data_IF_209696974846
#
_entry.id   IF_209696974846
#
_cell.length_a   1.000
_cell.length_b   1.000
_cell.length_c   1.000
_cell.angle_alpha   90.00
_cell.angle_beta   90.00
_cell.angle_gamma   90.00
#
_symmetry.space_group_name_H-M   'P 1'
#
loop_
_entity.id
_entity.type
_entity.pdbx_description
1 polymer ?
#
# COMPACT_ATOMS: atom_id res chain seq x y z
N UNK A 1 31.32 21.06 7.96
CA UNK A 1 31.23 19.88 9.00
C UNK A 1 30.31 18.80 8.25
N UNK A 2 29.91 17.84 8.27
CA UNK A 2 29.84 16.26 7.67
C UNK A 2 28.86 16.01 8.49
N UNK A 3 27.43 16.38 7.85
CA UNK A 3 26.51 15.33 8.32
C UNK A 3 26.55 14.02 8.48
N UNK A 4 26.78 13.17 9.48
CA UNK A 4 26.71 11.76 9.61
C UNK A 4 25.07 11.43 9.65
N UNK A 5 24.86 10.13 8.73
CA UNK A 5 23.04 10.08 8.31
C UNK A 5 23.18 8.83 8.80
N UNK A 6 23.91 7.80 9.52
CA UNK A 6 23.98 6.56 10.38
C UNK A 6 22.88 5.99 10.79
N UNK A 7 22.10 7.06 11.85
CA UNK A 7 21.14 6.99 12.57
C UNK A 7 19.71 7.74 12.37
N UNK A 8 19.60 7.90 10.61
CA UNK A 8 18.71 8.77 10.53
C UNK A 8 17.37 7.58 9.74
N UNK A 9 16.29 7.58 9.93
CA UNK A 9 15.20 6.85 9.45
C UNK A 9 15.11 7.07 8.24
N UNK A 10 14.82 6.19 7.50
CA UNK A 10 14.68 6.21 5.93
C UNK A 10 12.78 5.66 6.07
N UNK A 11 11.97 6.36 5.66
CA UNK A 11 10.56 6.14 5.10
C UNK A 11 10.34 6.36 3.61
N UNK A 12 10.35 5.29 2.81
CA UNK A 12 10.13 5.68 1.42
C UNK A 12 8.79 5.09 0.99
N UNK A 13 7.86 5.61 0.67
CA UNK A 13 6.29 5.53 -0.26
C UNK A 13 5.84 5.71 -1.17
N UNK A 14 4.77 4.93 -1.83
CA UNK A 14 3.97 5.23 -3.14
C UNK A 14 3.47 4.18 -3.07
N UNK A 15 2.88 4.76 -4.77
CA UNK A 15 1.31 3.87 -4.82
C UNK A 15 2.25 3.01 -6.08
N UNK A 16 1.87 1.53 -5.72
CA UNK A 16 2.55 0.72 -6.72
C UNK A 16 1.31 -0.21 -7.65
N UNK A 17 0.94 0.26 -8.61
CA UNK A 17 0.12 0.17 -8.90
C UNK A 17 0.70 -1.28 -10.43
N UNK A 18 -0.28 -2.28 -10.62
CA UNK A 18 0.26 -3.39 -10.75
C UNK A 18 0.34 -4.72 -10.13
N UNK A 19 0.99 -4.28 -8.73
CA UNK A 19 1.77 -5.12 -8.26
C UNK A 19 1.15 -5.88 -7.42
N UNK A 20 -0.14 -5.87 -7.38
CA UNK A 20 -1.21 -7.01 -6.97
C UNK A 20 -1.00 -8.25 -8.12
N UNK A 21 -1.31 -8.19 -9.59
CA UNK A 21 -0.91 -9.28 -10.38
C UNK A 21 0.85 -10.24 -10.53
N UNK A 22 1.63 -8.91 -10.21
CA UNK A 22 3.20 -9.87 -10.31
C UNK A 22 2.85 -10.86 -9.24
N UNK A 23 2.59 -10.52 -7.78
CA UNK A 23 2.53 -10.96 -7.13
C UNK A 23 1.25 -12.01 -7.07
N UNK A 24 0.44 -11.91 -7.78
CA UNK A 24 -0.57 -12.87 -8.00
C UNK A 24 0.06 -13.76 -9.19
N UNK A 25 0.75 -13.54 -9.78
CA UNK A 25 1.85 -14.77 -10.84
C UNK A 25 2.48 -15.42 -10.17
N UNK A 26 3.30 -14.92 -8.83
CA UNK A 26 3.91 -15.44 -8.12
C UNK A 26 3.45 -16.33 -7.36
N UNK A 27 2.76 -16.40 -6.78
CA UNK A 27 1.74 -17.12 -5.70
C UNK A 27 0.55 -18.59 -7.19
N UNK A 28 0.29 -17.68 -7.95
CA UNK A 28 -0.56 -18.60 -8.69
C UNK A 28 0.44 -19.11 -9.66
N UNK A 29 1.50 -18.93 -10.09
CA UNK A 29 2.50 -19.78 -11.02
C UNK A 29 1.91 -21.56 -10.95
N UNK A 30 1.20 -22.07 -10.66
CA UNK A 30 0.94 -23.39 -10.89
C UNK A 30 -0.21 -23.65 -12.03
N UNK A 31 -0.91 -22.14 -11.82
CA UNK A 31 -2.07 -22.01 -12.81
C UNK A 31 -1.64 -21.67 -14.09
N UNK A 32 -0.31 -20.72 -14.36
CA UNK A 32 -0.08 -20.29 -15.62
C UNK A 32 1.13 -21.15 -16.16
N UNK A 33 1.63 -22.34 -15.89
CA UNK A 33 2.10 -23.29 -16.05
C UNK A 33 0.99 -24.27 -17.51
N UNK A 34 1.72 -24.41 -18.85
CA UNK A 34 0.51 -24.93 -19.46
C UNK A 34 1.35 -26.65 -19.78
N UNK A 35 0.50 -27.34 -18.57
CA UNK A 35 1.06 -28.46 -18.88
C UNK A 35 -0.02 -29.37 -18.09
N UNK A 36 -0.13 -30.79 -18.77
CA UNK A 36 -1.41 -31.98 -18.60
C UNK A 36 -1.42 -32.28 -16.84
N UNK A 37 -2.12 -30.82 -16.12
CA UNK A 37 -2.86 -31.28 -14.82
C UNK A 37 -3.10 -29.73 -13.77
N UNK A 38 -3.29 -28.72 -15.10
CA UNK A 38 -4.18 -27.55 -14.32
C UNK A 38 -5.21 -27.55 -13.41
N UNK A 39 -5.40 -28.03 -12.15
CA UNK A 39 -6.45 -27.71 -11.33
C UNK A 39 -6.98 -26.08 -11.67
N UNK A 40 -8.85 -26.29 -11.47
CA UNK A 40 -8.70 -24.64 -11.59
C UNK A 40 -8.59 -23.36 -10.69
N UNK A 41 -8.09 -22.45 -11.13
CA UNK A 41 -7.32 -21.21 -10.45
C UNK A 41 -9.25 -20.92 -9.74
N UNK A 42 -8.64 -20.75 -8.39
CA UNK A 42 -9.70 -20.37 -7.49
C UNK A 42 -10.40 -18.91 -7.28
N UNK A 43 -11.37 -18.52 -7.29
CA UNK A 43 -12.46 -17.35 -7.69
C UNK A 43 -11.30 -16.04 -6.44
N UNK A 44 -11.23 -14.70 -7.63
CA UNK A 44 -9.88 -14.02 -7.20
C UNK A 44 -10.62 -13.28 -6.23
N UNK A 45 -12.02 -13.22 -5.93
CA UNK A 45 -12.50 -12.16 -4.51
C UNK A 45 -12.42 -11.63 -3.50
N UNK A 46 -11.70 -12.90 -2.73
CA UNK A 46 -10.85 -12.51 -1.16
C UNK A 46 -9.32 -12.40 -1.06
N UNK A 47 -8.36 -12.31 -2.19
CA UNK A 47 -6.90 -12.59 -2.53
C UNK A 47 -6.46 -11.13 -2.60
N UNK A 48 -7.11 -9.84 -2.03
CA UNK A 48 -6.52 -8.45 -2.62
C UNK A 48 -5.90 -8.09 -1.15
N UNK A 49 -5.94 -8.54 -0.18
CA UNK A 49 -5.65 -8.61 1.19
C UNK A 49 -4.32 -9.32 1.72
N UNK A 50 -4.85 -10.67 1.16
CA UNK A 50 -3.80 -11.27 1.44
C UNK A 50 -2.50 -11.60 0.47
N UNK A 51 -2.58 -10.97 -0.79
CA UNK A 51 -1.54 -10.54 -1.77
C UNK A 51 -0.98 -9.47 -1.23
N UNK A 52 -1.38 -8.42 -0.61
CA UNK A 52 -0.59 -7.71 -0.19
C UNK A 52 0.39 -7.85 0.87
N UNK A 53 -0.51 -9.04 2.12
CA UNK A 53 0.19 -9.09 3.38
C UNK A 53 1.62 -10.19 3.10
N UNK A 54 1.55 -10.40 2.03
CA UNK A 54 2.73 -11.69 1.31
C UNK A 54 3.69 -11.02 0.11
N UNK A 55 4.07 -9.36 0.07
CA UNK A 55 4.66 -8.94 -0.73
C UNK A 55 6.07 -9.18 -0.29
N UNK A 56 7.02 -9.55 -1.11
CA UNK A 56 8.55 -9.70 -0.85
C UNK A 56 9.53 -9.49 -1.96
N UNK A 57 10.34 -9.44 -1.48
CA UNK A 57 11.62 -8.45 -2.46
C UNK A 57 11.88 -9.06 -3.63
N UNK A 58 11.18 -10.07 -3.95
CA UNK A 58 11.50 -10.53 -5.51
C UNK A 58 10.46 -9.62 -6.63
N UNK A 59 8.99 -9.73 -5.92
CA UNK A 59 8.04 -9.04 -6.38
C UNK A 59 8.56 -7.47 -6.99
N UNK A 60 9.26 -6.89 -5.46
CA UNK A 60 9.79 -5.70 -6.04
C UNK A 60 10.70 -5.17 -7.56
N UNK A 61 11.72 -6.32 -6.89
CA UNK A 61 12.43 -6.40 -8.38
C UNK A 61 12.08 -6.75 -9.69
N UNK A 62 11.28 -7.60 -9.84
CA UNK A 62 10.08 -7.99 -10.86
C UNK A 62 9.21 -6.80 -11.26
N UNK A 63 8.99 -6.00 -10.38
CA UNK A 63 8.37 -4.48 -10.35
C UNK A 63 9.28 -3.48 -11.32
N UNK A 64 10.67 -3.65 -10.93
CA UNK A 64 11.90 -3.00 -11.55
C UNK A 64 12.86 -2.47 -10.77
N UNK A 65 12.63 -2.43 -8.98
CA UNK A 65 13.11 -2.03 -8.08
C UNK A 65 14.84 -2.96 -8.42
N UNK A 66 15.83 -2.33 -8.36
CA UNK A 66 17.34 -2.57 -8.51
C UNK A 66 17.75 -3.37 -7.08
N UNK A 67 18.44 -4.47 -7.08
CA UNK A 67 18.65 -5.24 -5.68
C UNK A 67 19.01 -4.72 -4.87
N UNK A 68 19.97 -3.83 -4.92
CA UNK A 68 21.17 -3.05 -4.06
C UNK A 68 20.24 -2.16 -3.51
N UNK A 69 18.97 -1.22 -3.68
CA UNK A 69 18.39 -0.81 -3.14
C UNK A 69 16.63 -1.78 -2.45
N UNK A 70 16.47 -2.87 -2.84
CA UNK A 70 15.90 -3.40 -2.34
C UNK A 70 16.39 -4.15 -0.90
N UNK A 71 17.87 -4.57 -0.93
CA UNK A 71 18.66 -4.89 0.25
C UNK A 71 18.63 -3.60 1.64
N UNK A 72 18.41 -2.34 1.18
CA UNK A 72 18.70 -1.33 2.06
C UNK A 72 16.68 -1.53 2.71
N UNK A 73 16.27 -1.50 2.02
CA UNK A 73 14.94 -1.62 2.67
C UNK A 73 14.25 -3.26 3.27
N UNK A 74 14.73 -3.08 4.58
CA UNK A 74 13.91 -4.74 5.00
C UNK A 74 12.68 -4.75 5.68
N UNK A 75 12.05 -3.71 5.66
CA UNK A 75 11.03 -3.93 6.50
C UNK A 75 10.31 -2.78 5.11
N UNK A 76 8.91 -4.25 4.34
CA UNK A 76 7.96 -3.47 3.88
C UNK A 76 6.55 -3.36 4.63
N UNK A 77 5.84 -2.45 4.70
CA UNK A 77 4.66 -2.15 4.83
C UNK A 77 3.49 -1.78 4.15
N UNK A 78 2.51 -2.74 3.66
CA UNK A 78 1.24 -2.13 2.84
C UNK A 78 0.21 -1.73 3.67
N UNK A 79 -0.82 -0.73 2.81
CA UNK A 79 -1.45 0.16 3.58
C UNK A 79 -2.55 -0.70 2.82
N UNK A 80 -4.26 -0.39 3.65
CA UNK A 80 -5.53 -0.58 3.21
C UNK A 80 -6.05 0.20 2.31
N UNK A 81 -7.22 0.04 1.38
CA UNK A 81 -8.23 0.91 0.81
C UNK A 81 -8.49 1.15 1.84
N UNK A 82 -8.93 2.37 2.15
CA UNK A 82 -10.17 3.38 2.69
C UNK A 82 -11.60 2.51 2.54
N UNK A 83 -11.86 2.27 3.40
CA UNK A 83 -13.65 1.83 3.46
C UNK A 83 -13.92 3.44 3.81
N UNK A 84 -15.91 3.23 3.77
CA UNK A 84 -16.76 4.32 3.43
C UNK A 84 -16.52 4.66 5.34
N UNK A 85 -16.64 3.78 6.15
CA UNK A 85 -16.69 4.11 7.76
C UNK A 85 -15.27 4.85 7.89
N UNK A 86 -14.03 4.09 7.51
CA UNK A 86 -13.02 4.83 7.41
C UNK A 86 -12.93 6.58 7.45
N UNK A 87 -13.20 6.32 6.10
CA UNK A 87 -13.30 8.25 5.44
C UNK A 87 -14.41 8.91 5.82
N UNK A 88 -15.63 8.00 6.72
CA UNK A 88 -16.44 9.18 7.38
C UNK A 88 -15.54 9.45 8.88
N UNK A 89 -14.67 8.56 9.42
CA UNK A 89 -14.17 8.70 10.75
C UNK A 89 -13.11 9.76 10.34
N UNK A 90 -12.17 9.61 8.93
CA UNK A 90 -11.02 10.66 8.62
C UNK A 90 -11.71 11.95 8.40
N UNK A 91 -12.84 12.27 7.69
CA UNK A 91 -13.77 13.35 7.18
C UNK A 91 -14.43 14.11 8.67
N UNK A 92 -14.70 13.24 9.73
CA UNK A 92 -15.55 13.86 11.05
C UNK A 92 -15.00 13.64 12.34
N UNK A 93 -14.42 12.36 12.46
CA UNK A 93 -13.68 12.17 13.38
C UNK A 93 -12.45 12.99 13.79
N UNK A 94 -11.15 12.23 15.02
CA UNK A 94 -10.47 12.69 15.60
C UNK A 94 -8.87 12.18 14.90
N UNK A 95 -8.82 13.09 13.53
CA UNK A 95 -7.65 13.54 13.32
C UNK A 95 -7.72 15.28 13.59
N UNK A 96 -6.54 16.03 14.56
CA UNK A 96 -6.69 16.95 14.79
C UNK A 96 -6.70 18.30 13.97
N UNK A 97 -6.84 17.79 12.53
CA UNK A 97 -7.67 18.96 11.71
C UNK A 97 -8.33 17.89 10.79
N UNK A 98 -9.58 17.47 10.93
CA UNK A 98 -10.53 16.95 10.71
C UNK A 98 -10.94 18.22 9.55
N UNK A 99 -11.83 17.86 7.82
CA UNK A 99 -12.24 18.71 7.13
C UNK A 99 -12.79 19.24 7.27
N UNK A 100 -14.15 18.79 8.49
CA UNK A 100 -15.66 19.75 8.83
C UNK A 100 -15.18 20.72 9.87
N UNK A 101 -13.94 20.52 10.71
CA UNK A 101 -13.70 21.36 11.45
C UNK A 101 -12.88 22.27 11.06
N UNK A 102 -11.86 22.39 10.02
CA UNK A 102 -11.28 23.27 8.97
C UNK A 102 -12.56 23.98 8.35
N UNK A 103 -13.58 23.46 7.95
CA UNK A 103 -14.88 24.31 7.02
C UNK A 103 -15.51 24.77 8.58
N UNK A 104 -16.03 24.38 9.58
CA UNK A 104 -16.85 25.23 10.60
C UNK A 104 -15.79 26.21 10.79
N UNK A 105 -14.88 26.30 11.32
CA UNK A 105 -13.44 27.15 11.08
C UNK A 105 -13.47 28.73 10.88
N UNK A 106 -13.29 28.34 8.66
CA UNK A 106 -13.69 29.18 7.89
C UNK A 106 -15.69 29.55 7.79
N UNK A 107 -16.52 29.17 8.47
CA UNK A 107 -17.28 29.71 8.11
C UNK A 107 -17.74 30.86 9.46
N UNK A 108 -17.17 29.96 10.73
CA UNK A 108 -17.57 30.98 11.63
C UNK A 108 -16.56 32.82 11.38
N UNK A 109 -15.25 32.42 11.13
CA UNK A 109 -14.55 33.97 10.40
C UNK A 109 -15.46 34.64 9.67
N UNK A 110 -16.19 33.89 8.48
CA UNK A 110 -17.41 34.51 7.85
C UNK A 110 -18.69 35.39 8.44
N UNK A 111 -18.16 35.22 9.40
CA UNK A 111 -19.86 35.32 10.63
C UNK A 111 -20.93 34.13 9.45
N UNK A 112 -20.96 33.59 9.05
CA UNK A 112 -21.75 32.18 8.78
C UNK A 112 -21.89 31.22 9.63
N UNK A 113 -23.03 31.45 10.56
CA UNK A 113 -23.16 29.85 11.37
C UNK A 113 -24.54 29.52 11.93
#
# INVERSE_FOLDING_TARGET
MQIRTDNILFMVGGAFEGMTDIIDKRINKKYYTMGFNNDVAPNTTSLESFTRAQLGAEDLMEYGFIPEFVGRVPVIATLDNLDKPQLIRILTGNPKKAFVEQYKALFLMDNVG
#
